data_IF_756278809808
#
_entry.id   IF_756278809808
#
_cell.length_a   1.000
_cell.length_b   1.000
_cell.length_c   1.000
_cell.angle_alpha   90.00
_cell.angle_beta   90.00
_cell.angle_gamma   90.00
#
_symmetry.space_group_name_H-M   'P 1'
#
loop_
_entity.id
_entity.type
_entity.pdbx_description
1 polymer ?
#
# COMPACT_ATOMS: atom_id res chain seq x y z
N UNK A 1 16.71 -0.61 -18.43
CA UNK A 1 16.07 -2.19 -18.05
C UNK A 1 15.24 -2.13 -16.85
N UNK A 2 13.69 -2.46 -16.44
CA UNK A 2 13.47 -2.24 -15.02
C UNK A 2 13.53 -3.73 -14.57
N UNK A 3 14.20 -2.85 -13.24
CA UNK A 3 14.86 -4.49 -12.66
C UNK A 3 13.07 -5.16 -11.59
N UNK A 4 12.51 -4.63 -11.39
CA UNK A 4 11.55 -4.98 -10.56
C UNK A 4 9.98 -4.09 -10.72
N UNK A 5 8.62 -4.97 -10.99
CA UNK A 5 7.04 -4.83 -10.61
C UNK A 5 6.67 -4.87 -9.55
N UNK A 6 6.04 -3.74 -9.18
CA UNK A 6 5.04 -3.68 -7.94
C UNK A 6 3.74 -2.99 -8.08
N UNK A 7 3.18 -3.82 -7.36
CA UNK A 7 1.79 -3.52 -7.58
C UNK A 7 1.32 -2.96 -6.64
N UNK A 8 -0.08 -2.11 -6.11
CA UNK A 8 -0.91 -2.22 -5.01
C UNK A 8 -1.75 -3.29 -5.16
N UNK A 9 -2.44 -3.14 -3.98
CA UNK A 9 -3.94 -4.48 -4.04
C UNK A 9 -5.23 -3.96 -4.21
N UNK A 10 -6.03 -2.79 -3.36
CA UNK A 10 -6.74 -2.25 -3.66
C UNK A 10 -7.09 -1.82 -4.91
N UNK A 11 -8.14 -1.36 -5.20
CA UNK A 11 -8.04 -0.96 -6.93
C UNK A 11 -7.26 -1.58 -7.65
N UNK A 12 -6.24 -2.08 -7.90
CA UNK A 12 -5.05 -2.41 -8.98
C UNK A 12 -5.34 -4.42 -8.87
N UNK A 13 -5.40 -5.36 -7.68
CA UNK A 13 -5.45 -6.67 -7.60
C UNK A 13 -6.38 -7.09 -7.41
N UNK A 14 -7.37 -6.35 -6.95
CA UNK A 14 -8.94 -6.25 -6.73
C UNK A 14 -9.61 -5.05 -6.28
N UNK A 15 -11.18 -5.09 -6.26
CA UNK A 15 -11.55 -4.49 -5.42
C UNK A 15 -11.93 -4.71 -4.25
N UNK A 16 -11.82 -3.99 -3.40
CA UNK A 16 -12.02 -4.47 -1.59
C UNK A 16 -13.70 -4.55 -1.30
N UNK A 17 -13.82 -5.56 -0.83
CA UNK A 17 -15.09 -6.89 -0.14
C UNK A 17 -15.50 -7.19 -1.67
N UNK A 18 -14.83 -8.06 -2.73
CA UNK A 18 -14.98 -8.29 -4.02
C UNK A 18 -14.05 -9.18 -4.31
N UNK A 19 -14.92 -10.63 -4.44
CA UNK A 19 -14.19 -11.75 -5.58
C UNK A 19 -12.95 -11.45 -6.11
N UNK A 20 -11.64 -12.05 -6.53
CA UNK A 20 -10.43 -11.31 -7.46
C UNK A 20 -10.93 -12.43 -8.65
N UNK A 21 -10.41 -11.76 -9.42
CA UNK A 21 -10.47 -11.85 -11.07
C UNK A 21 -9.44 -13.23 -11.17
N UNK A 22 -10.13 -14.57 -10.60
CA UNK A 22 -8.76 -15.49 -10.37
C UNK A 22 -7.64 -15.67 -11.87
N UNK A 23 -8.43 -15.89 -12.98
CA UNK A 23 -8.13 -15.92 -14.13
C UNK A 23 -6.50 -15.27 -14.39
N UNK A 24 -7.00 -13.26 -13.91
CA UNK A 24 -5.71 -12.64 -14.29
C UNK A 24 -4.71 -12.72 -12.77
N UNK A 25 -5.08 -13.38 -12.02
CA UNK A 25 -4.23 -13.61 -11.24
C UNK A 25 -3.04 -14.38 -11.55
N UNK A 26 -4.44 -15.77 -12.23
CA UNK A 26 -2.87 -16.74 -12.58
C UNK A 26 -1.87 -16.44 -13.48
N UNK A 27 -2.55 -15.55 -14.60
CA UNK A 27 -1.94 -15.05 -15.29
C UNK A 27 -0.68 -14.12 -14.65
N UNK A 28 -0.81 -13.27 -13.71
CA UNK A 28 -0.02 -12.44 -12.86
C UNK A 28 0.91 -13.09 -12.35
N UNK A 29 0.88 -14.23 -11.69
CA UNK A 29 1.33 -15.15 -11.13
C UNK A 29 2.18 -16.08 -11.95
N UNK A 30 2.16 -16.87 -13.01
CA UNK A 30 3.12 -17.21 -13.90
C UNK A 30 3.79 -16.81 -14.26
N UNK A 31 3.58 -15.38 -14.47
CA UNK A 31 5.09 -14.32 -15.16
C UNK A 31 5.54 -14.17 -13.95
N UNK A 32 5.34 -14.20 -12.92
CA UNK A 32 5.95 -13.96 -11.51
C UNK A 32 6.89 -14.97 -11.98
N UNK A 33 6.44 -15.96 -11.62
CA UNK A 33 7.31 -16.97 -11.86
C UNK A 33 8.44 -17.58 -12.77
N UNK A 34 7.76 -17.25 -14.07
CA UNK A 34 8.78 -17.10 -14.92
C UNK A 34 10.05 -16.00 -15.12
N UNK A 35 9.64 -15.26 -13.63
CA UNK A 35 10.68 -14.03 -14.21
C UNK A 35 12.05 -14.68 -13.49
N UNK A 36 11.89 -15.55 -12.59
CA UNK A 36 13.16 -16.51 -11.41
C UNK A 36 13.93 -17.13 -13.04
N UNK A 37 13.48 -17.24 -14.18
CA UNK A 37 13.83 -17.59 -15.27
C UNK A 37 15.06 -17.22 -16.28
N UNK A 38 14.22 -15.72 -16.50
CA UNK A 38 14.03 -14.84 -17.48
C UNK A 38 14.90 -13.52 -16.65
N UNK A 39 15.69 -13.19 -17.64
CA UNK A 39 16.39 -11.71 -17.51
C UNK A 39 15.69 -10.42 -17.89
N UNK A 40 14.34 -10.34 -18.34
CA UNK A 40 12.98 -9.90 -19.08
C UNK A 40 12.37 -9.51 -18.78
N UNK A 41 11.83 -10.56 -18.19
CA UNK A 41 10.52 -10.48 -17.14
C UNK A 41 10.86 -10.20 -15.53
N UNK A 42 10.71 -8.59 -15.23
CA UNK A 42 11.24 -8.31 -13.80
C UNK A 42 10.17 -9.21 -12.74
N UNK A 43 10.99 -9.47 -11.50
CA UNK A 43 10.12 -10.10 -10.50
C UNK A 43 8.94 -9.30 -10.26
N UNK A 44 7.76 -9.65 -9.82
CA UNK A 44 7.00 -8.94 -9.01
C UNK A 44 6.54 -9.05 -7.54
N UNK A 45 6.47 -7.82 -7.30
CA UNK A 45 6.34 -7.74 -5.54
C UNK A 45 4.85 -6.71 -4.94
N UNK A 46 4.89 -6.64 -3.89
CA UNK A 46 3.81 -5.67 -3.30
C UNK A 46 3.75 -3.86 -2.76
N UNK A 47 3.26 -2.89 -2.64
CA UNK A 47 3.02 -1.88 -1.56
C UNK A 47 1.98 -1.83 -1.94
N UNK A 48 1.38 -1.54 -0.47
CA UNK A 48 0.13 -1.69 -0.01
C UNK A 48 -0.06 -1.17 1.28
N UNK A 49 -0.93 -0.23 1.47
CA UNK A 49 -1.87 0.57 2.64
C UNK A 49 -2.29 -1.00 3.56
N UNK A 50 -2.75 -1.99 3.09
CA UNK A 50 -3.17 -3.18 3.77
C UNK A 50 -2.58 -3.71 4.62
N UNK A 51 -3.02 -3.96 6.08
CA UNK A 51 -2.42 -4.78 6.70
C UNK A 51 -1.72 -5.91 6.60
N UNK A 52 -0.55 -6.58 7.32
CA UNK A 52 0.12 -7.53 6.84
C UNK A 52 -0.10 -8.74 6.61
N UNK A 53 -1.43 -9.21 7.69
CA UNK A 53 -1.84 -10.64 7.49
C UNK A 53 -2.41 -10.53 6.13
N UNK A 54 -3.14 -9.34 5.09
CA UNK A 54 -4.06 -9.44 4.19
C UNK A 54 -3.10 -9.48 3.51
N UNK A 55 -2.08 -8.88 2.94
CA UNK A 55 -1.09 -8.19 1.89
C UNK A 55 0.27 -9.45 2.42
N UNK A 56 0.32 -10.33 2.87
CA UNK A 56 0.75 -12.01 3.13
C UNK A 56 -0.23 -12.77 2.11
N UNK A 57 -1.30 -12.87 2.58
CA UNK A 57 -1.88 -14.08 1.73
C UNK A 57 -2.15 -13.84 0.32
N UNK A 58 -2.09 -12.41 0.08
CA UNK A 58 -1.82 -11.69 -1.73
C UNK A 58 -1.23 -12.42 -2.43
N UNK A 59 0.26 -11.76 -1.58
CA UNK A 59 1.87 -12.32 -1.95
C UNK A 59 1.84 -13.39 -1.83
N UNK A 60 1.05 -14.41 -1.45
CA UNK A 60 1.24 -16.16 -1.65
C UNK A 60 0.52 -16.92 -3.01
N UNK A 61 -0.70 -15.20 -3.05
CA UNK A 61 -1.78 -16.08 -4.32
C UNK A 61 -0.71 -16.06 -5.38
N UNK A 62 -0.11 -14.58 -5.75
CA UNK A 62 0.76 -14.07 -6.78
C UNK A 62 2.22 -14.62 -6.59
N UNK A 63 2.69 -15.64 -6.33
CA UNK A 63 3.62 -16.07 -5.63
C UNK A 63 4.93 -15.70 -5.57
N UNK A 64 4.43 -14.45 -4.70
CA UNK A 64 5.70 -13.47 -4.43
C UNK A 64 6.81 -13.90 -3.42
N UNK A 65 8.30 -13.89 -3.61
CA UNK A 65 9.42 -13.80 -3.16
C UNK A 65 10.44 -13.10 -2.24
N UNK A 66 10.03 -12.05 -3.23
CA UNK A 66 10.39 -11.40 -2.72
C UNK A 66 10.20 -10.40 -1.19
N UNK A 67 10.91 -9.48 -0.68
CA UNK A 67 10.02 -8.93 0.03
C UNK A 67 8.85 -7.83 -0.07
N UNK A 68 7.78 -7.58 0.54
CA UNK A 68 6.59 -6.59 0.26
C UNK A 68 6.41 -5.70 1.41
N UNK A 69 6.07 -4.96 0.52
CA UNK A 69 5.71 -3.44 1.84
C UNK A 69 3.77 -3.47 1.97
N UNK A 70 3.87 -3.23 3.38
CA UNK A 70 2.31 -3.29 3.86
C UNK A 70 2.21 -2.20 5.12
N UNK A 71 0.87 -1.69 5.23
CA UNK A 71 0.95 -0.36 6.47
C UNK A 71 1.35 0.64 5.84
N UNK A 72 2.01 1.13 4.29
CA UNK A 72 2.70 1.72 3.47
C UNK A 72 3.99 1.58 3.72
N UNK A 73 4.45 1.72 4.83
CA UNK A 73 5.89 1.88 5.03
C UNK A 73 6.61 0.43 5.79
N UNK A 74 5.80 -0.73 6.52
CA UNK A 74 6.48 -1.62 7.15
C UNK A 74 6.89 -2.61 5.50
N UNK A 75 8.13 -3.27 5.84
CA UNK A 75 8.68 -4.09 4.79
C UNK A 75 8.61 -5.76 5.45
N UNK A 76 8.19 -6.56 4.63
CA UNK A 76 8.29 -7.75 5.51
C UNK A 76 9.23 -8.52 4.43
N UNK A 77 10.46 -9.28 4.91
CA UNK A 77 11.17 -10.22 4.50
C UNK A 77 10.83 -11.55 4.97
N UNK A 78 10.61 -12.57 3.70
CA UNK A 78 10.25 -14.18 4.19
C UNK A 78 11.21 -15.13 4.61
N UNK A 79 12.45 -14.06 4.56
CA UNK A 79 13.82 -14.69 5.17
C UNK A 79 13.74 -14.57 6.50
N UNK A 80 13.77 -15.38 7.29
CA UNK A 80 14.01 -15.38 9.09
C UNK A 80 12.37 -14.59 9.67
N UNK A 81 11.53 -14.56 8.64
CA UNK A 81 9.63 -13.75 9.10
C UNK A 81 10.47 -12.41 9.95
N UNK A 82 10.96 -11.60 9.39
CA UNK A 82 11.30 -10.28 9.98
C UNK A 82 10.61 -9.09 9.07
N UNK A 83 10.64 -8.26 10.14
CA UNK A 83 9.93 -6.43 9.79
C UNK A 83 10.98 -5.49 9.88
N UNK A 84 11.27 -5.29 8.72
CA UNK A 84 11.49 -3.43 8.67
C UNK A 84 10.29 -2.35 8.66
N UNK A 85 10.87 -1.51 9.50
CA UNK A 85 9.91 -0.27 8.97
C UNK A 85 11.17 0.85 8.75
N UNK A 86 10.37 2.15 8.29
CA UNK A 86 11.30 3.50 8.03
C UNK A 86 11.18 3.94 9.10
N UNK A 87 10.49 3.79 10.56
CA UNK A 87 11.09 4.15 11.64
C UNK A 87 12.59 3.77 12.28
N UNK A 88 12.90 5.03 12.69
CA UNK A 88 14.39 4.03 13.34
C UNK A 88 14.01 3.16 14.46
N UNK A 89 13.07 2.91 15.34
CA UNK A 89 13.09 2.27 16.67
C UNK A 89 11.08 2.01 16.29
N UNK A 90 11.14 0.72 16.01
CA UNK A 90 9.84 0.68 16.30
C UNK A 90 8.95 0.47 16.80
N UNK A 91 9.47 0.01 18.45
CA UNK A 91 8.66 -0.10 19.80
C UNK A 91 8.34 1.42 20.41
N UNK A 92 9.57 2.27 20.15
CA UNK A 92 9.49 3.82 20.44
C UNK A 92 8.91 4.42 19.84
N UNK A 93 8.90 4.44 18.40
CA UNK A 93 8.50 5.19 17.15
C UNK A 93 7.19 4.90 17.06
N UNK A 94 6.33 3.52 17.86
CA UNK A 94 4.50 3.70 17.65
C UNK A 94 4.60 3.61 19.35
N UNK A 95 4.81 3.94 20.36
CA UNK A 95 4.42 4.38 21.27
C UNK A 95 3.12 5.29 20.89
N UNK A 96 3.30 6.06 20.83
CA UNK A 96 2.30 7.22 20.06
C UNK A 96 0.85 6.77 19.35
N UNK A 97 1.11 5.35 18.49
CA UNK A 97 0.03 4.89 18.21
C UNK A 97 -0.81 3.96 19.20
N UNK A 98 -0.01 3.23 19.63
CA UNK A 98 -0.53 2.34 20.44
C UNK A 98 -1.60 3.11 22.02
N UNK A 99 -0.91 4.28 22.34
CA UNK A 99 -1.59 5.39 23.50
C UNK A 99 -3.13 5.97 22.07
N UNK A 100 -2.64 6.38 21.24
CA UNK A 100 -3.99 7.23 20.26
C UNK A 100 -4.72 6.11 20.11
N UNK A 101 -4.61 4.69 20.10
CA UNK A 101 -5.51 3.45 19.62
C UNK A 101 -6.29 3.33 21.11
N UNK A 102 -5.80 3.25 22.57
CA UNK A 102 -6.40 3.52 23.41
C UNK A 102 -6.96 4.58 23.76
N UNK A 103 -6.95 5.98 23.46
CA UNK A 103 -7.55 6.91 23.67
C UNK A 103 -8.91 6.33 22.58
N UNK A 104 -8.50 6.40 21.28
CA UNK A 104 -9.75 6.11 20.56
C UNK A 104 -11.02 4.79 20.74
N UNK A 105 -10.76 3.91 21.89
CA UNK A 105 -11.22 2.80 22.37
C UNK A 105 -12.16 3.24 23.82
N UNK A 106 -11.66 4.35 24.61
CA UNK A 106 -12.05 5.03 25.54
C UNK A 106 -12.63 6.06 25.48
N UNK A 107 -12.85 6.84 24.00
CA UNK A 107 -13.42 8.14 24.55
C UNK A 107 -14.23 8.40 22.91
N UNK A 108 -13.81 7.74 21.79
CA UNK A 108 -13.98 7.69 20.39
C UNK A 108 -15.59 6.99 20.47
N UNK A 109 -14.98 5.55 20.64
CA UNK A 109 -15.63 4.44 20.36
C UNK A 109 -16.95 4.51 21.15
N UNK A 110 -17.05 4.81 22.58
CA UNK A 110 -18.35 4.78 23.40
C UNK A 110 -19.61 6.16 22.59
N UNK A 111 -18.91 7.06 22.28
CA UNK A 111 -19.46 7.90 21.51
C UNK A 111 -20.06 7.76 19.99
N UNK A 112 -19.31 7.11 19.41
CA UNK A 112 -19.67 6.87 18.18
C UNK A 112 -19.86 5.10 18.03
N UNK A 113 -20.76 4.63 18.04
CA UNK A 113 -21.35 3.13 18.18
C UNK A 113 -20.96 2.42 16.92
N UNK A 114 -21.51 3.18 16.01
CA UNK A 114 -20.89 2.53 14.60
C UNK A 114 -19.68 2.35 14.25
N UNK A 115 -18.63 3.43 14.43
CA UNK A 115 -17.46 3.45 14.61
C UNK A 115 -16.52 1.99 15.16
N UNK A 116 -15.30 1.67 14.25
CA UNK A 116 -14.67 0.44 14.75
C UNK A 116 -13.19 1.16 15.02
N UNK A 117 -12.37 0.26 15.62
CA UNK A 117 -10.68 0.67 15.11
C UNK A 117 -10.45 -0.53 14.35
N UNK A 118 -9.74 0.00 13.38
CA UNK A 118 -8.81 -0.61 12.42
C UNK A 118 -8.00 -1.66 13.29
N UNK A 119 -8.49 -2.46 13.75
CA UNK A 119 -7.83 -3.97 14.44
C UNK A 119 -6.70 -4.57 14.21
N UNK A 120 -5.96 -4.59 12.80
CA UNK A 120 -5.52 -5.16 12.22
C UNK A 120 -3.92 -4.74 11.73
N UNK A 121 -3.95 -3.42 11.99
CA UNK A 121 -3.09 -2.57 11.61
C UNK A 121 -2.02 -2.21 12.89
N UNK A 122 -0.61 -2.16 12.69
CA UNK A 122 0.56 -2.23 13.47
C UNK A 122 1.06 -0.28 13.61
N UNK A 123 0.97 0.18 12.79
CA UNK A 123 1.38 1.33 12.59
C UNK A 123 0.29 2.76 12.01
N UNK A 124 -1.22 2.51 12.39
CA UNK A 124 -2.02 2.70 11.85
C UNK A 124 -2.69 2.95 13.08
N UNK A 125 -3.55 4.35 14.01
CA UNK A 125 -4.45 4.07 14.72
C UNK A 125 -5.66 4.18 13.97
N UNK A 126 -6.16 3.71 12.52
CA UNK A 126 -7.44 3.64 12.05
C UNK A 126 -8.35 4.11 12.62
N UNK A 127 -9.51 4.24 12.50
CA UNK A 127 -10.85 4.49 13.04
C UNK A 127 -12.02 4.20 11.32
N UNK A 128 -12.41 3.03 11.16
CA UNK A 128 -13.32 2.84 10.43
C UNK A 128 -14.82 2.78 10.57
N UNK A 129 -15.87 3.83 9.93
CA UNK A 129 -17.31 4.17 10.01
C UNK A 129 -17.85 3.80 8.50
N UNK A 130 -19.45 3.14 8.75
CA UNK A 130 -19.62 3.29 7.18
C UNK A 130 -20.62 4.27 6.54
N UNK A 131 -20.98 5.23 7.83
CA UNK A 131 -21.43 6.54 6.86
C UNK A 131 -20.27 7.51 7.50
N UNK A 132 -20.02 8.59 6.29
CA UNK A 132 -19.03 9.52 6.10
C UNK A 132 -19.64 10.67 6.84
N UNK A 133 -20.84 10.95 7.60
CA UNK A 133 -21.52 11.99 8.72
C UNK A 133 -21.17 11.35 10.04
N UNK A 134 -20.47 10.37 10.17
CA UNK A 134 -19.93 9.31 11.77
C UNK A 134 -18.51 10.17 11.50
N UNK A 135 -18.11 9.43 10.36
CA UNK A 135 -16.03 9.78 9.96
C UNK A 135 -16.16 11.67 10.42
N UNK A 136 -16.81 12.37 9.84
CA UNK A 136 -16.98 14.02 9.67
C UNK A 136 -16.98 14.22 11.19
N UNK A 137 -17.95 13.67 11.71
CA UNK A 137 -18.13 13.89 13.21
C UNK A 137 -17.40 13.56 13.90
N UNK A 138 -16.53 12.55 14.17
CA UNK A 138 -15.05 11.96 14.73
C UNK A 138 -13.67 12.78 14.54
N UNK A 139 -13.38 13.21 13.15
CA UNK A 139 -12.69 14.18 12.71
C UNK A 139 -11.91 15.50 13.74
N UNK A 140 -13.17 16.02 14.23
CA UNK A 140 -12.57 17.43 15.10
C UNK A 140 -12.40 16.50 16.13
N UNK A 141 -12.72 15.46 16.94
CA UNK A 141 -12.01 15.11 18.50
C UNK A 141 -10.38 14.70 18.07
N UNK A 142 -10.50 13.76 16.97
CA UNK A 142 -9.14 13.59 16.60
C UNK A 142 -7.66 14.49 16.04
N UNK A 143 -8.59 16.00 15.80
CA UNK A 143 -7.67 17.13 15.30
C UNK A 143 -7.07 17.40 16.48
N UNK A 144 -7.87 17.74 17.71
CA UNK A 144 -7.56 18.34 19.10
C UNK A 144 -6.68 17.60 19.82
N UNK A 145 -7.28 16.30 19.62
CA UNK A 145 -6.06 15.19 20.44
C UNK A 145 -4.77 14.87 19.89
N UNK A 146 -4.75 15.10 18.65
CA UNK A 146 -3.42 15.25 17.95
C UNK A 146 -2.80 16.41 18.27
N UNK A 147 -3.24 17.83 17.84
CA UNK A 147 -2.92 18.82 18.58
C UNK A 147 -2.46 18.66 19.86
N UNK A 148 -2.80 18.48 20.73
CA UNK A 148 -2.75 18.34 22.49
C UNK A 148 -1.45 17.65 22.68
N UNK A 149 -1.94 16.50 22.51
CA UNK A 149 -1.29 15.30 23.29
C UNK A 149 0.17 14.49 22.04
N UNK A 150 -0.19 14.44 21.07
CA UNK A 150 0.73 14.04 19.62
C UNK A 150 0.66 14.58 18.57
N UNK A 151 1.48 15.75 18.76
CA UNK A 151 1.75 16.99 17.91
C UNK A 151 2.43 16.39 16.42
N UNK A 152 3.35 14.96 16.97
CA UNK A 152 4.10 14.35 15.51
C UNK A 152 3.43 13.45 14.87
N UNK A 153 2.14 13.18 15.06
CA UNK A 153 0.87 12.27 14.32
C UNK A 153 0.63 13.02 13.43
N UNK A 154 0.03 12.34 12.09
CA UNK A 154 -0.29 12.62 11.21
C UNK A 154 -1.83 12.32 10.52
N UNK A 155 -3.01 12.41 10.07
CA UNK A 155 -3.93 12.53 10.29
C UNK A 155 -4.04 12.84 8.70
N UNK A 156 -4.98 11.31 8.02
CA UNK A 156 -5.34 11.04 6.75
C UNK A 156 -6.74 10.74 6.80
N UNK A 157 -7.99 11.19 6.41
CA UNK A 157 -9.34 11.34 6.25
C UNK A 157 -9.50 10.17 4.71
N UNK A 158 -10.53 9.67 4.45
CA UNK A 158 -11.75 9.42 3.05
C UNK A 158 -13.30 8.97 3.73
N UNK A 159 -14.29 9.12 3.22
CA UNK A 159 -15.39 9.16 3.04
C UNK A 159 -15.83 7.91 4.06
N UNK A 160 -14.73 6.90 4.80
CA UNK A 160 -15.26 5.59 5.76
C UNK A 160 -14.08 5.76 6.93
N UNK A 161 -13.34 6.13 6.66
CA UNK A 161 -11.63 6.34 7.89
C UNK A 161 -11.37 6.99 8.06
N UNK A 162 -10.84 7.62 9.11
CA UNK A 162 -9.64 8.69 10.24
C UNK A 162 -8.15 7.59 10.19
N UNK A 163 -7.20 7.69 9.73
CA UNK A 163 -6.18 7.09 9.58
C UNK A 163 -5.45 7.73 10.07
N UNK A 164 -4.70 7.60 11.30
CA UNK A 164 -3.39 8.48 12.10
C UNK A 164 -2.18 7.61 12.04
N UNK A 165 -1.23 8.13 11.81
CA UNK A 165 -0.26 7.92 11.57
C UNK A 165 1.25 8.46 11.63
N UNK A 166 2.21 7.74 12.07
CA UNK A 166 3.51 8.59 12.25
C UNK A 166 3.92 8.94 10.91
N UNK A 167 4.72 10.23 11.30
CA UNK A 167 5.38 11.26 9.40
C UNK A 167 6.05 9.87 8.97
N UNK A 168 6.43 9.90 7.65
CA UNK A 168 7.00 9.45 6.87
C UNK A 168 6.05 7.90 6.85
N UNK A 169 5.34 7.42 7.32
CA UNK A 169 4.43 6.52 6.80
C UNK A 169 3.84 6.42 5.77
N UNK A 170 4.24 6.39 4.56
CA UNK A 170 3.98 6.63 3.51
C UNK A 170 4.60 5.20 2.45
N UNK A 171 3.55 4.91 1.09
CA UNK A 171 4.19 4.10 0.05
C UNK A 171 5.43 4.30 -0.63
N UNK A 172 5.93 5.82 -0.09
CA UNK A 172 7.15 6.29 -1.10
C UNK A 172 8.38 5.71 0.13
N UNK A 173 8.19 5.77 1.02
CA UNK A 173 9.05 5.79 2.14
C UNK A 173 9.48 4.41 1.89
N UNK A 174 8.41 3.25 2.22
CA UNK A 174 8.16 2.21 1.96
C UNK A 174 8.86 0.92 0.91
N UNK A 175 8.39 2.09 -0.72
CA UNK A 175 8.93 1.47 -1.55
C UNK A 175 10.58 2.30 -1.06
N UNK A 176 10.99 3.07 -0.64
CA UNK A 176 12.57 3.07 -0.98
C UNK A 176 13.11 2.27 -0.32
N UNK A 177 12.42 1.46 1.33
CA UNK A 177 13.01 0.43 1.61
C UNK A 177 13.23 -0.91 0.71
N UNK A 178 12.09 -1.10 0.18
CA UNK A 178 11.87 -2.40 -0.81
C UNK A 178 13.46 -1.90 -1.83
N UNK A 179 13.17 -1.00 -2.45
CA UNK A 179 14.34 -0.47 -3.62
C UNK A 179 16.11 -0.60 -2.90
N UNK A 180 16.08 -0.51 -1.95
CA UNK A 180 17.50 -0.18 -0.82
C UNK A 180 17.84 -2.15 -0.40
N UNK A 181 16.71 -3.00 -0.24
CA UNK A 181 16.32 -3.80 0.52
C UNK A 181 16.76 -4.96 -1.00
N UNK A 182 16.79 -4.38 -2.32
CA UNK A 182 16.86 -5.07 -3.54
C UNK A 182 18.18 -4.72 -4.29
N UNK A 183 18.69 -3.90 -3.62
CA UNK A 183 19.58 -3.22 -4.39
C UNK A 183 19.16 -2.67 -5.88
N UNK A 184 18.36 -2.21 -5.47
CA UNK A 184 17.90 -1.55 -7.22
C UNK A 184 17.32 0.14 -6.76
N UNK A 185 17.80 0.79 -7.85
CA UNK A 185 17.09 1.98 -7.85
C UNK A 185 15.85 2.32 -8.19
N UNK A 186 15.23 3.62 -7.57
CA UNK A 186 13.35 3.46 -8.36
C UNK A 186 13.46 3.58 -9.34
N UNK A 187 14.52 4.53 -10.73
CA UNK A 187 14.70 4.28 -11.75
C UNK A 187 14.43 3.37 -12.62
N UNK A 188 15.12 2.38 -11.94
CA UNK A 188 14.49 0.85 -12.68
C UNK A 188 13.54 0.20 -12.01
N UNK A 189 12.63 0.81 -11.26
CA UNK A 189 11.27 0.03 -10.79
C UNK A 189 9.82 0.56 -11.57
N UNK A 190 9.10 -0.51 -12.21
CA UNK A 190 7.53 -0.02 -12.64
C UNK A 190 6.77 -0.10 -11.59
N UNK A 191 5.76 0.68 -11.52
CA UNK A 191 4.91 0.59 -10.25
C UNK A 191 2.82 0.93 -10.88
N UNK A 192 2.25 0.18 -10.12
CA UNK A 192 0.70 0.53 -10.72
C UNK A 192 -0.12 1.03 -9.55
N UNK A 193 -0.42 2.13 -9.25
CA UNK A 193 -1.22 2.51 -8.05
C UNK A 193 -2.91 3.18 -8.43
N UNK A 194 -3.63 3.14 -7.54
CA UNK A 194 -4.83 3.71 -8.30
C UNK A 194 -5.37 4.95 -7.17
N UNK A 195 -4.87 5.17 -6.13
CA UNK A 195 -5.12 6.42 -4.91
C UNK A 195 -4.10 7.59 -4.42
N UNK A 196 -4.63 8.70 -4.12
CA UNK A 196 -3.84 9.79 -4.10
C UNK A 196 -2.46 9.39 -2.95
N UNK A 197 -2.77 8.02 -2.40
CA UNK A 197 -1.48 8.02 -1.35
C UNK A 197 -0.10 7.10 -2.29
N UNK A 198 -0.83 6.55 -3.28
CA UNK A 198 0.11 6.02 -4.59
C UNK A 198 1.29 6.93 -5.31
N UNK A 199 0.69 8.48 -5.30
CA UNK A 199 0.99 9.44 -6.21
C UNK A 199 2.34 9.79 -5.81
N UNK A 200 2.93 10.03 -4.32
CA UNK A 200 4.37 9.62 -4.09
C UNK A 200 5.24 8.95 -4.54
N UNK A 201 5.02 7.66 -4.73
CA UNK A 201 5.87 6.58 -5.22
C UNK A 201 5.53 6.47 -6.94
N UNK A 202 4.59 7.23 -7.46
CA UNK A 202 4.96 7.19 -8.99
C UNK A 202 5.43 8.27 -9.42
N UNK A 203 5.71 9.35 -8.61
CA UNK A 203 6.43 10.27 -9.14
C UNK A 203 8.12 9.71 -9.45
N UNK A 204 8.30 8.89 -8.54
CA UNK A 204 9.58 8.81 -8.32
C UNK A 204 10.30 7.08 -8.99
N UNK A 205 9.36 6.48 -9.80
CA UNK A 205 9.85 5.21 -10.18
C UNK A 205 9.31 5.82 -12.00
N UNK A 206 10.36 4.83 -12.53
CA UNK A 206 10.30 4.97 -13.91
C UNK A 206 9.38 4.59 -14.76
N UNK A 207 8.32 3.56 -14.58
CA UNK A 207 7.23 3.75 -15.11
C UNK A 207 6.16 3.45 -14.23
N UNK A 208 5.45 4.48 -14.43
CA UNK A 208 4.16 4.46 -13.39
C UNK A 208 2.73 4.89 -14.38
N UNK A 209 2.07 3.78 -13.84
CA UNK A 209 0.83 2.78 -14.32
C UNK A 209 -0.16 3.33 -13.13
N UNK A 210 -1.69 3.03 -14.10
CA UNK A 210 -2.79 3.44 -13.32
C UNK A 210 -3.85 2.42 -13.92
N UNK A 211 -4.80 2.14 -13.26
CA UNK A 211 -6.00 1.81 -13.85
C UNK A 211 -6.56 2.39 -14.02
N UNK A 212 -7.72 2.11 -15.05
CA UNK A 212 -9.16 2.67 -15.80
C UNK A 212 -9.90 3.42 -14.12
N UNK A 213 -10.19 2.50 -13.36
CA UNK A 213 -10.53 3.25 -12.06
C UNK A 213 -9.35 3.77 -10.97
N UNK A 214 -8.57 4.36 -11.31
CA UNK A 214 -7.91 5.07 -10.78
C UNK A 214 -8.16 7.05 -10.75
N UNK A 215 -8.09 7.29 -9.07
CA UNK A 215 -7.91 8.95 -8.87
C UNK A 215 -7.54 9.60 -10.02
N UNK A 216 -7.97 11.39 -10.23
CA UNK A 216 -7.66 11.78 -11.27
C UNK A 216 -5.92 12.29 -10.64
N UNK A 217 -5.84 12.28 -9.32
CA UNK A 217 -4.51 12.53 -8.61
C UNK A 217 -3.45 11.58 -9.44
N UNK A 218 -3.82 10.51 -9.47
CA UNK A 218 -3.18 9.23 -10.33
C UNK A 218 -3.02 9.56 -11.13
N UNK A 219 -4.26 9.70 -12.17
CA UNK A 219 -4.21 9.37 -13.50
C UNK A 219 -3.36 10.58 -14.42
N UNK A 220 -3.18 11.53 -13.52
CA UNK A 220 -2.54 12.74 -13.77
C UNK A 220 -0.76 12.83 -13.90
N UNK A 221 -0.10 11.77 -13.32
CA UNK A 221 1.32 11.23 -12.98
C UNK A 221 1.32 10.38 -13.22
N UNK A 222 0.64 9.43 -13.92
CA UNK A 222 1.01 7.84 -14.65
C UNK A 222 0.26 7.90 -15.75
N UNK A 223 0.80 6.51 -16.46
CA UNK A 223 0.44 5.92 -17.85
C UNK A 223 -1.01 5.38 -17.23
N UNK A 224 -2.02 6.04 -18.32
CA UNK A 224 -2.79 5.70 -17.88
C UNK A 224 -3.88 4.39 -18.86
N UNK A 225 -3.92 3.09 -18.29
CA UNK A 225 -4.54 1.80 -18.82
C UNK A 225 -5.89 1.51 -19.10
N UNK A 226 -6.40 1.33 -19.68
CA UNK A 226 -7.91 1.25 -20.61
C UNK A 226 -8.37 -0.51 -19.94
N UNK A 227 -7.95 -0.54 -18.51
CA UNK A 227 -8.64 -1.76 -18.20
C UNK A 227 -8.80 -1.29 -16.07
N UNK A 228 -9.41 -1.87 -15.88
CA UNK A 228 -9.74 -1.97 -13.87
C UNK A 228 -8.70 -3.10 -13.70
N UNK A 229 -8.12 -2.99 -12.52
CA UNK A 229 -7.86 -3.94 -11.43
C UNK A 229 -7.14 -4.66 -11.79
N UNK A 230 -6.71 -6.19 -11.23
CA UNK A 230 -6.07 -7.26 -12.35
C UNK A 230 -5.79 -7.15 -13.82
N UNK A 231 -6.91 -6.58 -14.38
CA UNK A 231 -6.67 -7.17 -15.91
C UNK A 231 -5.54 -5.19 -16.55
N UNK A 232 -5.81 -4.29 -15.63
CA UNK A 232 -4.47 -3.65 -15.61
C UNK A 232 -3.63 -3.52 -15.24
N UNK A 233 -3.11 -4.42 -14.28
CA UNK A 233 -1.82 -4.77 -13.41
C UNK A 233 -1.39 -6.09 -14.09
N UNK A 234 -2.00 -6.57 -15.26
CA UNK A 234 -1.75 -7.59 -16.10
C UNK A 234 -0.98 -6.98 -17.39
N UNK A 235 -1.87 -5.87 -17.85
CA UNK A 235 -1.57 -5.10 -19.02
C UNK A 235 0.05 -4.43 -18.63
N UNK A 236 0.08 -3.59 -17.39
CA UNK A 236 1.14 -2.82 -16.84
C UNK A 236 2.38 -4.16 -16.90
N UNK A 237 1.95 -4.98 -16.72
CA UNK A 237 2.97 -6.03 -15.91
C UNK A 237 3.89 -6.79 -17.94
N UNK A 238 3.10 -7.02 -18.79
CA UNK A 238 2.76 -6.88 -20.62
C UNK A 238 4.09 -6.09 -21.09
N UNK A 239 3.59 -4.55 -20.36
CA UNK A 239 4.27 -3.30 -21.27
C UNK A 239 5.58 -3.63 -20.78
N UNK A 240 6.04 -3.59 -19.57
CA UNK A 240 7.36 -4.11 -18.32
C UNK A 240 8.10 -4.76 -19.58
N UNK A 241 7.60 -5.85 -19.75
CA UNK A 241 8.24 -7.07 -20.46
C UNK A 241 8.34 -6.50 -21.61
N UNK A 242 7.71 -5.65 -22.73
CA UNK A 242 8.05 -5.56 -23.78
C UNK A 242 8.73 -4.45 -23.84
N UNK A 243 9.20 -3.51 -23.31
CA UNK A 243 9.99 -2.23 -22.57
C UNK A 243 11.41 -3.02 -22.64
N UNK A 244 11.53 -3.83 -21.45
CA UNK A 244 12.88 -4.80 -21.18
C UNK A 244 13.24 -5.15 -22.89
N UNK A 245 12.26 -6.16 -23.37
CA UNK A 245 13.11 -7.09 -24.63
C UNK A 245 13.24 -5.71 -25.64
N UNK A 246 12.63 -4.59 -25.76
CA UNK A 246 13.53 -3.15 -26.53
C UNK A 246 14.23 -2.96 -26.62
N UNK A 247 15.30 -3.21 -24.93
CA UNK A 247 16.87 -2.70 -25.03
C UNK A 247 17.94 -3.75 -25.10
#
# INVERSE_FOLDING_TARGET
MIKLFVTDLDGCISHPFKTPEWNNIEKIRSLNIESRKSDIIPPLTICTGRPYPYAEAVAQWLDVRLPFVFESAGLYHWNGNRVETALNNIQDDLEPIFSMKEWIRSHILPEFPTANIEFSKMMDAGIVAPEKEVIDAIIPFVQEKIKTDFPLLEMHTTDISVNILMPGNNKLQGMKLLAESQNVSLSEIAYIGDTGGDVPALKEVKMPFSPSNATRAVKDVSENLDAETSSAVLMAYKKVIEFNRSL
#
